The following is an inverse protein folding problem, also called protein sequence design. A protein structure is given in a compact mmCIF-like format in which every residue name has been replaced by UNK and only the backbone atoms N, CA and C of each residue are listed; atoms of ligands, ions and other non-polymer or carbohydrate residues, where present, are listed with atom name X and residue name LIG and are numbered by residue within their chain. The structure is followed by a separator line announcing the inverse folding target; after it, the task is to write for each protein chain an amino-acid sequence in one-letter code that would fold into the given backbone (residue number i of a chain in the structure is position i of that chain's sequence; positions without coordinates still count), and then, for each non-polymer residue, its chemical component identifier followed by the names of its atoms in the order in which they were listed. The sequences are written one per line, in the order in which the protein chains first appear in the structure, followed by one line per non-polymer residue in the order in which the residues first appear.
data_IF_755348676132
#
_entry.id   IF_755348676132
#
_cell.length_a   1.000
_cell.length_b   1.000
_cell.length_c   1.000
_cell.angle_alpha   90.00
_cell.angle_beta   90.00
_cell.angle_gamma   90.00
#
_symmetry.space_group_name_H-M   'P 1'
#
loop_
_entity.id
_entity.type
_entity.pdbx_description
1 polymer ?
#
# COMPACT_ATOMS: atom_id res chain seq x y z
N UNK A 1 14.68 5.19 -19.77
CA UNK A 1 14.19 3.49 -20.72
C UNK A 1 13.00 3.31 -19.93
N UNK A 2 11.94 2.66 -20.49
CA UNK A 2 10.70 3.02 -20.02
C UNK A 2 10.51 0.94 -20.04
N UNK A 3 10.76 0.89 -18.52
CA UNK A 3 10.31 -0.62 -18.06
C UNK A 3 8.63 -0.78 -18.22
N UNK A 4 8.57 -1.93 -19.65
CA UNK A 4 7.79 -2.40 -20.23
C UNK A 4 7.74 -3.36 -19.01
N UNK A 5 6.08 -3.92 -18.29
CA UNK A 5 6.04 -4.97 -17.67
C UNK A 5 5.75 -6.24 -18.41
N UNK A 6 7.30 -6.97 -18.71
CA UNK A 6 7.43 -7.56 -19.69
C UNK A 6 6.70 -9.24 -18.48
N UNK A 7 5.91 -9.47 -18.87
CA UNK A 7 4.70 -10.97 -18.26
C UNK A 7 5.43 -11.83 -18.30
N UNK A 8 6.53 -11.96 -19.31
CA UNK A 8 6.97 -13.18 -19.76
C UNK A 8 8.83 -13.54 -19.53
N UNK A 9 9.48 -12.06 -18.83
CA UNK A 9 10.77 -12.91 -18.35
C UNK A 9 10.98 -13.24 -16.57
N UNK A 10 10.65 -14.81 -16.68
CA UNK A 10 10.57 -14.79 -15.10
C UNK A 10 12.73 -15.12 -15.10
N UNK A 11 13.12 -13.94 -13.89
CA UNK A 11 14.10 -14.35 -13.57
C UNK A 11 13.86 -15.77 -12.71
N UNK A 12 14.65 -16.60 -13.45
CA UNK A 12 14.59 -17.81 -12.78
C UNK A 12 16.30 -17.69 -11.75
N UNK A 13 16.22 -17.79 -10.90
CA UNK A 13 17.76 -18.32 -10.28
C UNK A 13 18.41 -19.12 -11.38
N UNK A 14 19.93 -18.63 -12.00
CA UNK A 14 20.69 -19.40 -12.40
C UNK A 14 21.64 -19.75 -11.83
N UNK A 15 22.02 -21.28 -11.35
CA UNK A 15 22.81 -21.65 -10.54
C UNK A 15 23.92 -21.47 -11.48
N UNK A 16 24.11 -20.67 -12.57
CA UNK A 16 25.48 -20.87 -12.68
C UNK A 16 26.25 -19.26 -12.53
N UNK A 17 25.19 -18.28 -11.65
CA UNK A 17 26.15 -17.47 -11.33
C UNK A 17 26.96 -17.80 -9.81
N UNK A 18 26.77 -18.87 -9.29
CA UNK A 18 27.35 -19.03 -8.22
C UNK A 18 29.18 -19.57 -8.26
N UNK A 19 29.11 -19.66 -9.49
CA UNK A 19 30.66 -19.97 -9.41
C UNK A 19 31.61 -18.89 -9.48
N UNK A 20 31.76 -17.36 -9.44
CA UNK A 20 32.05 -16.44 -9.56
C UNK A 20 31.56 -14.89 -8.72
N UNK A 21 32.06 -14.37 -8.05
CA UNK A 21 31.87 -13.17 -7.05
C UNK A 21 31.08 -12.24 -8.45
N UNK A 22 29.97 -12.52 -7.85
CA UNK A 22 28.88 -11.50 -8.69
C UNK A 22 27.88 -10.40 -8.58
N UNK A 23 27.76 -9.22 -8.78
CA UNK A 23 26.95 -8.26 -7.99
C UNK A 23 25.59 -8.53 -8.59
N UNK A 24 24.18 -8.51 -8.41
CA UNK A 24 23.03 -8.80 -9.08
C UNK A 24 22.45 -7.31 -8.79
N UNK A 25 22.44 -6.40 -10.29
CA UNK A 25 21.89 -5.40 -9.30
C UNK A 25 20.33 -5.07 -10.58
N UNK A 26 19.20 -5.03 -10.18
CA UNK A 26 18.04 -4.64 -10.49
C UNK A 26 17.06 -4.48 -9.77
N UNK A 27 15.60 -4.43 -10.60
CA UNK A 27 14.00 -4.38 -9.18
C UNK A 27 13.90 -6.31 -9.63
N UNK A 28 13.73 -6.47 -8.33
CA UNK A 28 13.52 -7.74 -7.43
C UNK A 28 11.93 -8.38 -7.23
N UNK A 29 11.09 -7.34 -7.46
CA UNK A 29 9.89 -6.81 -7.24
C UNK A 29 8.81 -7.92 -8.15
N UNK A 30 8.85 -8.86 -7.49
CA UNK A 30 8.37 -10.49 -8.68
C UNK A 30 6.95 -11.02 -7.58
N UNK A 31 6.05 -11.32 -7.65
CA UNK A 31 5.32 -11.81 -6.87
C UNK A 31 5.70 -13.57 -6.67
N UNK A 32 6.10 -14.41 -7.92
CA UNK A 32 6.19 -15.05 -7.93
C UNK A 32 7.51 -15.52 -7.10
N UNK A 33 8.42 -14.91 -6.39
CA UNK A 33 9.39 -15.36 -5.39
C UNK A 33 9.06 -15.28 -4.28
N UNK A 34 7.84 -14.98 -3.78
CA UNK A 34 7.01 -15.23 -2.63
C UNK A 34 5.92 -16.64 -2.13
N UNK A 35 6.00 -17.11 -3.62
CA UNK A 35 4.64 -17.99 -3.74
C UNK A 35 5.16 -19.12 -2.73
N UNK A 36 6.29 -19.83 -2.63
CA UNK A 36 6.91 -20.64 -1.41
C UNK A 36 6.92 -20.36 -0.53
N UNK A 37 6.79 -19.24 -0.06
CA UNK A 37 7.19 -18.69 1.44
C UNK A 37 6.00 -17.32 1.91
N UNK A 38 5.04 -17.57 1.41
CA UNK A 38 3.98 -17.07 1.80
C UNK A 38 3.24 -16.84 2.77
N UNK A 39 3.06 -18.29 3.15
CA UNK A 39 2.54 -18.78 4.86
C UNK A 39 3.81 -17.93 5.73
N UNK A 40 5.09 -17.57 5.38
CA UNK A 40 6.29 -16.94 6.30
C UNK A 40 5.98 -16.00 6.50
N UNK A 41 5.62 -15.42 4.94
CA UNK A 41 5.40 -13.92 5.01
C UNK A 41 4.42 -13.38 6.01
N UNK A 42 3.00 -14.16 5.47
CA UNK A 42 2.03 -13.46 6.05
C UNK A 42 2.22 -13.75 7.67
N UNK A 43 2.96 -14.86 8.35
CA UNK A 43 3.20 -15.13 9.92
C UNK A 43 3.74 -13.87 10.27
N UNK A 44 5.09 -13.58 9.59
CA UNK A 44 6.12 -12.58 10.19
C UNK A 44 5.84 -11.05 10.15
N UNK A 45 4.44 -11.04 9.03
CA UNK A 45 3.93 -9.39 9.08
C UNK A 45 3.01 -9.47 9.75
N UNK A 46 2.84 -10.28 10.55
CA UNK A 46 1.21 -10.33 11.04
C UNK A 46 1.43 -9.39 12.75
N UNK A 47 0.55 -8.21 12.47
CA UNK A 47 0.60 -7.31 13.91
C UNK A 47 0.77 -7.90 15.06
N UNK A 48 1.65 -7.75 15.99
CA UNK A 48 1.70 -8.14 16.96
C UNK A 48 -0.03 -7.50 17.95
N UNK A 49 -1.24 -8.02 18.79
CA UNK A 49 -2.55 -7.64 19.44
C UNK A 49 -1.59 -6.46 20.08
N UNK A 50 -0.54 -6.49 20.92
CA UNK A 50 -0.37 -5.28 21.90
C UNK A 50 -0.20 -4.05 20.74
N UNK A 51 0.30 -3.67 19.49
CA UNK A 51 0.56 -2.67 19.11
C UNK A 51 -0.83 -1.84 18.39
N UNK A 52 -1.79 -2.27 18.72
CA UNK A 52 -3.14 -2.03 18.37
C UNK A 52 -3.67 -1.01 19.36
N UNK A 53 -2.71 -1.14 20.55
CA UNK A 53 -2.36 0.55 21.26
C UNK A 53 -1.75 1.22 20.68
N UNK A 54 -2.47 1.96 19.91
CA UNK A 54 -1.83 2.95 19.19
C UNK A 54 -1.59 4.42 20.23
N UNK A 55 -0.77 4.71 20.91
CA UNK A 55 -0.38 5.30 21.81
C UNK A 55 -1.36 7.00 21.49
N UNK A 56 -0.61 7.15 20.22
CA UNK A 56 -1.20 8.73 19.70
C UNK A 56 -2.54 8.93 19.34
N UNK A 57 -3.20 9.65 19.96
CA UNK A 57 -4.78 10.22 19.92
C UNK A 57 -5.58 10.00 18.51
N UNK A 58 -4.51 10.85 17.27
CA UNK A 58 -4.65 11.39 16.27
C UNK A 58 -4.58 9.63 15.38
N UNK A 59 -4.34 8.59 15.66
CA UNK A 59 -4.16 7.69 15.19
C UNK A 59 -5.38 6.88 15.94
N UNK A 60 -5.89 7.18 16.62
CA UNK A 60 -6.55 6.33 17.60
C UNK A 60 -8.02 7.21 16.97
N UNK A 61 -8.34 8.42 16.54
CA UNK A 61 -9.50 8.61 16.38
C UNK A 61 -9.43 8.14 14.83
N UNK A 62 -8.61 7.97 13.77
CA UNK A 62 -8.28 7.12 12.62
C UNK A 62 -9.18 5.95 12.59
N UNK A 63 -8.46 5.08 13.47
CA UNK A 63 -9.17 4.12 13.84
C UNK A 63 -10.56 3.70 14.31
N UNK A 64 -10.93 4.52 15.36
CA UNK A 64 -12.26 4.88 15.78
C UNK A 64 -13.26 5.04 14.62
N UNK A 65 -12.81 5.90 13.23
CA UNK A 65 -13.93 6.48 12.17
C UNK A 65 -13.52 5.43 11.32
N UNK A 66 -12.41 4.41 11.17
CA UNK A 66 -12.61 2.93 10.46
C UNK A 66 -13.35 2.57 10.83
N UNK A 67 -13.74 1.68 12.22
CA UNK A 67 -14.01 1.04 12.73
C UNK A 67 -15.54 1.31 12.73
N UNK A 68 -15.96 1.97 12.89
CA UNK A 68 -17.35 2.71 12.70
C UNK A 68 -17.79 2.61 11.42
N UNK A 69 -17.41 2.41 10.66
CA UNK A 69 -17.52 2.49 8.86
C UNK A 69 -18.47 0.94 8.92
N UNK A 70 -18.72 0.68 8.35
CA UNK A 70 -19.63 -0.59 7.94
C UNK A 70 -18.83 -0.91 6.58
N UNK A 71 -18.71 -0.33 5.64
CA UNK A 71 -17.98 -0.94 4.51
C UNK A 71 -16.89 0.13 4.02
N UNK A 72 -15.74 -0.09 4.87
CA UNK A 72 -14.38 0.71 4.56
C UNK A 72 -13.91 0.08 3.56
N UNK A 73 -13.53 1.28 2.74
CA UNK A 73 -12.43 0.68 1.52
C UNK A 73 -10.96 1.46 1.80
N UNK A 74 -9.66 0.83 1.34
CA UNK A 74 -8.95 1.62 1.98
C UNK A 74 -7.64 2.06 0.17
N UNK A 75 -7.45 3.12 -0.12
CA UNK A 75 -6.86 3.81 -0.63
C UNK A 75 -5.36 4.26 -0.37
N UNK A 76 -4.20 3.54 -1.26
CA UNK A 76 -2.95 3.95 -0.91
C UNK A 76 -2.35 4.32 -1.89
N UNK A 77 -2.51 5.56 -2.12
CA UNK A 77 -1.36 6.68 -3.17
C UNK A 77 -0.01 6.79 -2.56
N UNK A 78 0.91 5.70 -3.47
CA UNK A 78 2.14 5.99 -2.98
C UNK A 78 2.88 6.76 -4.07
N UNK A 79 3.23 7.97 -4.26
CA UNK A 79 3.64 9.11 -5.12
C UNK A 79 5.00 9.31 -4.90
N UNK A 80 5.66 9.86 -3.33
CA UNK A 80 7.05 10.18 -2.64
C UNK A 80 8.20 10.23 -3.68
N UNK A 81 8.77 9.55 -3.36
CA UNK A 81 10.30 8.92 -4.64
C UNK A 81 9.88 8.85 -5.82
N UNK A 82 8.58 8.33 -5.86
CA UNK A 82 8.10 7.84 -7.10
C UNK A 82 7.62 8.69 -8.36
N UNK A 83 7.56 9.67 -7.87
CA UNK A 83 7.44 11.16 -9.22
C UNK A 83 8.64 11.19 -9.28
N UNK A 84 10.04 11.46 -8.63
CA UNK A 84 11.12 11.64 -8.96
C UNK A 84 11.77 10.42 -10.22
N UNK A 85 11.47 9.64 -9.93
CA UNK A 85 12.08 8.32 -10.42
C UNK A 85 10.60 7.98 -11.97
N UNK A 86 9.71 8.19 -11.97
CA UNK A 86 8.63 8.29 -12.75
C UNK A 86 7.76 6.80 -12.92
N UNK A 87 7.67 6.47 -11.51
CA UNK A 87 7.04 4.70 -11.57
C UNK A 87 5.69 5.10 -10.65
N UNK A 88 5.06 6.65 -10.08
CA UNK A 88 4.15 6.65 -10.02
C UNK A 88 2.68 6.41 -10.48
N UNK A 89 1.66 5.87 -10.04
CA UNK A 89 0.46 5.83 -10.86
C UNK A 89 -0.22 7.04 -11.03
N UNK A 90 -0.80 6.72 -12.54
CA UNK A 90 -1.94 8.41 -12.79
C UNK A 90 -3.01 8.17 -12.01
N UNK A 91 -3.70 9.37 -12.26
CA UNK A 91 -5.02 9.60 -11.27
C UNK A 91 -6.11 8.53 -11.88
N UNK A 92 -5.70 8.88 -13.03
CA UNK A 92 -7.03 7.60 -13.46
C UNK A 92 -6.94 6.34 -13.25
N UNK A 93 -5.89 5.55 -12.58
CA UNK A 93 -5.71 4.61 -12.45
C UNK A 93 -6.83 4.37 -11.20
N UNK A 94 -6.47 5.44 -10.21
CA UNK A 94 -6.72 5.31 -8.62
C UNK A 94 -8.42 5.61 -8.94
N UNK A 95 -9.04 6.34 -10.56
CA UNK A 95 -10.41 6.47 -10.40
C UNK A 95 -10.84 5.66 -10.66
N UNK A 96 -10.45 4.66 -11.68
CA UNK A 96 -10.81 3.27 -12.08
C UNK A 96 -11.01 2.74 -10.72
N UNK A 97 -9.65 2.28 -10.36
CA UNK A 97 -9.90 1.63 -9.06
C UNK A 97 -10.99 1.99 -7.62
N UNK A 98 -11.22 2.71 -8.02
CA UNK A 98 -12.42 3.56 -7.14
C UNK A 98 -13.56 2.74 -7.60
N UNK A 99 -13.83 3.08 -8.88
CA UNK A 99 -15.11 3.04 -9.61
C UNK A 99 -15.38 1.83 -9.63
N UNK A 100 -14.44 0.67 -9.65
CA UNK A 100 -14.33 -1.01 -9.54
C UNK A 100 -14.88 -1.31 -8.43
N UNK A 101 -14.35 -0.51 -7.34
CA UNK A 101 -14.62 -1.09 -5.68
C UNK A 101 -16.45 -0.24 -5.79
N UNK A 102 -16.69 0.65 -5.60
CA UNK A 102 -17.96 1.13 -5.80
C UNK A 102 -19.09 0.01 -6.67
N UNK A 103 -18.51 -0.75 -7.54
CA UNK A 103 -19.45 -1.28 -8.25
C UNK A 103 -19.52 -2.62 -7.27
N UNK A 104 -19.10 -2.80 -6.11
CA UNK A 104 -18.91 -4.00 -5.52
C UNK A 104 -19.26 -4.18 -3.67
N UNK A 105 -19.14 -2.48 -3.16
CA UNK A 105 -19.17 -2.90 -2.08
C UNK A 105 -20.16 -1.21 -2.24
N UNK A 106 -21.41 -1.79 -1.66
CA UNK A 106 -22.19 -0.96 -1.73
C UNK A 106 -22.36 -0.26 -0.47
N UNK A 107 -22.42 1.64 -0.46
CA UNK A 107 -22.30 2.49 0.46
C UNK A 107 -21.01 2.22 1.26
N UNK A 108 -19.82 2.37 0.28
CA UNK A 108 -18.47 2.05 0.72
C UNK A 108 -17.96 3.79 1.35
N UNK A 109 -17.43 3.35 2.45
CA UNK A 109 -16.75 4.89 3.30
C UNK A 109 -15.23 4.47 2.68
N UNK A 110 -14.74 5.60 1.43
CA UNK A 110 -13.51 5.92 1.12
C UNK A 110 -12.61 6.35 2.54
N UNK A 111 -11.14 5.48 2.68
CA UNK A 111 -10.39 6.15 3.62
C UNK A 111 -9.23 6.36 2.51
N UNK A 112 -8.43 7.21 2.64
CA UNK A 112 -7.45 7.38 1.33
C UNK A 112 -6.03 7.98 2.65
N UNK A 113 -5.05 7.47 2.15
CA UNK A 113 -3.27 7.22 2.46
C UNK A 113 -3.03 7.84 1.50
N UNK A 114 -2.17 8.70 1.94
CA UNK A 114 -1.08 9.41 0.74
C UNK A 114 -0.01 9.72 1.22
N UNK A 115 1.55 9.81 0.25
CA UNK A 115 2.80 10.48 1.33
C UNK A 115 2.81 11.62 0.78
N UNK A 116 2.24 12.66 0.18
CA UNK A 116 2.49 13.81 -0.13
C UNK A 116 1.26 14.77 -0.15
N UNK A 117 0.94 15.54 0.93
CA UNK A 117 0.44 16.22 1.38
C UNK A 117 -0.09 17.65 -0.22
N UNK A 118 0.75 17.69 -0.86
CA UNK A 118 0.08 18.68 -1.87
C UNK A 118 -0.41 17.95 -3.12
N UNK A 119 -0.11 17.21 -3.09
CA UNK A 119 -0.95 15.95 -3.89
C UNK A 119 -2.27 15.70 -3.33
N UNK A 120 -2.76 15.53 -1.94
CA UNK A 120 -4.03 15.47 -1.85
C UNK A 120 -4.69 16.13 -1.65
N UNK A 121 -4.53 17.37 -1.61
CA UNK A 121 -5.01 18.67 -1.62
C UNK A 121 -6.53 18.97 -2.72
N UNK A 122 -5.44 18.26 -3.68
CA UNK A 122 -6.23 18.41 -5.00
C UNK A 122 -6.63 17.27 -5.55
N UNK A 123 -6.97 15.69 -4.85
CA UNK A 123 -7.00 14.63 -5.00
C UNK A 123 -8.48 14.56 -5.52
N UNK A 124 -8.49 14.30 -6.51
CA UNK A 124 -10.41 14.03 -6.98
C UNK A 124 -10.20 12.64 -7.69
N UNK A 125 -10.79 11.25 -6.66
CA UNK A 125 -11.18 10.06 -6.95
C UNK A 125 -12.88 10.11 -7.72
N UNK A 126 -13.38 10.89 -7.99
CA UNK A 126 -14.59 10.94 -8.36
C UNK A 126 -15.88 10.25 -7.14
N UNK A 127 -14.80 10.30 -6.04
CA UNK A 127 -16.28 9.69 -4.88
C UNK A 127 -15.30 10.75 -3.74
N UNK A 128 -16.79 11.15 -2.41
CA UNK A 128 -16.04 11.29 -1.63
C UNK A 128 -15.13 10.14 -0.57
N UNK A 129 -13.75 11.22 0.10
CA UNK A 129 -12.99 10.16 0.97
C UNK A 129 -13.09 10.82 2.20
N UNK A 130 -12.56 10.20 3.06
CA UNK A 130 -11.75 10.75 4.04
C UNK A 130 -9.99 10.93 3.93
N UNK A 131 -9.26 12.14 4.13
CA UNK A 131 -8.10 11.88 4.26
C UNK A 131 -7.38 11.17 5.68
N UNK A 132 -6.69 10.36 5.31
CA UNK A 132 -6.40 9.78 6.80
C UNK A 132 -4.66 9.98 6.42
N UNK A 133 -3.97 10.75 5.49
CA UNK A 133 -2.49 10.80 5.24
C UNK A 133 -2.51 11.84 6.96
N UNK A 134 -1.55 11.18 7.40
CA UNK A 134 -0.44 11.64 8.22
C UNK A 134 0.77 12.58 7.59
N UNK A 135 1.38 13.67 8.93
CA UNK A 135 1.83 15.07 8.13
C UNK A 135 3.58 14.69 9.41
N UNK A 136 3.80 13.81 9.49
CA UNK A 136 5.09 13.92 10.55
C UNK A 136 6.27 12.53 9.76
N UNK A 137 6.85 12.73 8.51
CA UNK A 137 7.51 11.72 7.79
C UNK A 137 8.58 10.67 8.92
N UNK A 138 8.66 10.30 9.74
CA UNK A 138 9.56 9.38 10.70
C UNK A 138 9.11 7.82 11.14
N UNK A 139 7.97 7.68 11.53
CA UNK A 139 7.58 6.93 12.41
C UNK A 139 5.97 6.10 11.47
N UNK A 140 5.93 6.80 10.39
CA UNK A 140 4.36 7.10 10.24
C UNK A 140 3.83 5.31 9.52
N UNK A 141 4.66 4.76 8.34
CA UNK A 141 4.34 3.87 7.46
C UNK A 141 3.88 2.94 8.12
N UNK A 142 4.82 2.80 8.96
CA UNK A 142 4.43 1.65 10.00
C UNK A 142 2.76 1.56 10.41
N UNK A 143 2.09 3.02 10.90
CA UNK A 143 0.95 2.65 11.60
C UNK A 143 -0.11 3.23 10.66
N UNK A 144 0.08 3.62 9.22
CA UNK A 144 -0.86 3.79 8.40
C UNK A 144 -1.15 1.84 8.11
N UNK A 145 -0.21 1.11 8.05
CA UNK A 145 -0.48 -0.54 7.97
C UNK A 145 -1.12 -1.08 9.14
N UNK A 146 -0.92 -0.74 10.02
CA UNK A 146 -1.80 -0.94 11.40
C UNK A 146 -3.42 -0.61 11.31
N UNK A 147 -3.65 0.48 10.69
CA UNK A 147 -4.79 0.99 10.15
C UNK A 147 -5.37 0.49 9.35
N UNK A 148 -4.08 -0.08 7.85
CA UNK A 148 -5.15 -0.91 7.28
C UNK A 148 -5.22 -2.46 7.63
N UNK A 149 -4.68 -2.86 8.43
CA UNK A 149 -4.26 -4.39 8.88
C UNK A 149 -5.44 -4.33 9.87
N UNK A 150 -5.19 -3.56 10.95
CA UNK A 150 -6.40 -3.35 12.24
C UNK A 150 -7.85 -3.40 12.02
N UNK A 151 -8.13 -2.75 10.77
CA UNK A 151 -9.17 -2.08 10.73
C UNK A 151 -9.91 -3.17 9.38
N UNK A 152 -9.29 -4.66 8.91
CA UNK A 152 -10.04 -5.57 8.60
C UNK A 152 -10.29 -7.23 9.16
N UNK A 153 -9.41 -6.45 10.55
CA UNK A 153 -9.40 -7.87 11.97
C UNK A 153 -10.82 -8.03 12.66
N UNK A 154 -11.70 -7.08 12.21
CA UNK A 154 -12.59 -7.43 13.34
C UNK A 154 -13.82 -6.93 12.54
#
# INVERSE_FOLDING_TARGET
MWGAWESNVSIRFCEKFAKTPSYIHGYFQDPRYFDGISPLIKQTFTLPPKIIKIKEEAYQRKLSLILASKNSVFVHIRRGDYVGIGCHLGIDYQKKAVEYMAKRVPNMELFVFCEDLESTQNLDLGYPFMDMTTRDKEEEAYWDMALIVGGRLI
#
